data_IF_294243135431
#
_entry.id   IF_294243135431
#
_cell.length_a   1.000
_cell.length_b   1.000
_cell.length_c   1.000
_cell.angle_alpha   90.00
_cell.angle_beta   90.00
_cell.angle_gamma   90.00
#
_symmetry.space_group_name_H-M   'P 1'
#
loop_
_entity.id
_entity.type
_entity.pdbx_description
1 polymer ?
#
# COMPACT_ATOMS: atom_id res chain seq x y z
N UNK A 1 0.16 2.46 -16.97
CA UNK A 1 0.62 2.48 -15.93
C UNK A 1 1.56 1.47 -15.36
N UNK A 2 2.32 2.07 -14.59
CA UNK A 2 3.53 1.25 -14.00
C UNK A 2 4.33 1.13 -13.06
N UNK A 3 3.06 0.93 -12.21
CA UNK A 3 3.55 0.98 -10.83
C UNK A 3 3.87 -0.73 -10.43
N UNK A 4 5.09 -0.69 -9.77
CA UNK A 4 5.68 -2.01 -9.23
C UNK A 4 5.35 -2.16 -7.81
N UNK A 5 5.68 -3.57 -6.91
CA UNK A 5 5.50 -3.42 -5.61
C UNK A 5 6.76 -2.31 -5.48
N UNK A 6 7.87 -2.24 -5.69
CA UNK A 6 9.19 -1.64 -5.24
C UNK A 6 8.27 -0.20 -5.12
N UNK A 7 7.70 0.26 -6.09
CA UNK A 7 7.15 1.54 -6.21
C UNK A 7 5.83 1.78 -4.98
N UNK A 8 5.28 1.06 -4.75
CA UNK A 8 4.22 0.60 -3.91
C UNK A 8 4.49 0.78 -2.22
N UNK A 9 5.73 0.31 -1.74
CA UNK A 9 6.44 0.09 -0.93
C UNK A 9 7.60 1.26 -0.60
N UNK A 10 8.36 2.08 -1.46
CA UNK A 10 8.91 3.17 -1.21
C UNK A 10 7.82 3.98 -1.07
N UNK A 11 6.65 4.09 -1.58
CA UNK A 11 5.61 5.57 -1.34
C UNK A 11 5.18 5.51 -0.04
N UNK A 12 4.74 3.70 0.69
CA UNK A 12 4.55 3.83 2.18
C UNK A 12 5.66 4.25 2.78
N UNK A 13 6.83 3.85 2.61
CA UNK A 13 7.91 4.27 3.55
C UNK A 13 8.01 6.16 3.52
N UNK A 14 7.93 6.33 2.38
CA UNK A 14 8.15 8.36 2.62
C UNK A 14 6.76 8.71 2.90
N UNK A 15 5.57 7.89 3.21
CA UNK A 15 4.88 8.72 3.58
C UNK A 15 4.66 8.49 5.18
N UNK A 16 5.18 7.37 5.14
CA UNK A 16 5.10 6.91 7.06
C UNK A 16 6.34 8.04 7.56
N UNK A 17 7.11 7.65 7.02
CA UNK A 17 8.39 8.59 6.94
C UNK A 17 8.09 10.76 7.52
N UNK A 18 7.57 10.56 6.29
CA UNK A 18 6.57 11.87 6.66
C UNK A 18 5.63 12.03 7.64
N UNK A 19 5.06 11.29 8.04
CA UNK A 19 4.15 11.50 9.01
C UNK A 19 4.53 11.12 10.46
N UNK A 20 6.42 10.93 10.82
CA UNK A 20 6.70 10.71 11.68
C UNK A 20 6.34 9.57 12.28
N UNK A 21 6.08 8.58 11.98
CA UNK A 21 5.41 6.79 12.25
C UNK A 21 6.32 6.40 12.04
N UNK A 22 6.55 5.28 13.21
CA UNK A 22 7.36 3.96 12.86
C UNK A 22 7.14 2.63 11.99
N UNK A 23 7.62 1.53 11.86
CA UNK A 23 7.01 0.83 10.97
C UNK A 23 6.33 0.12 11.73
N UNK A 24 6.74 -0.33 13.34
CA UNK A 24 5.80 -0.87 14.25
C UNK A 24 4.53 -0.18 14.90
N UNK A 25 4.62 0.97 14.91
CA UNK A 25 3.38 1.92 14.55
C UNK A 25 2.03 2.00 14.05
N UNK A 26 2.77 1.57 12.83
CA UNK A 26 1.96 1.51 11.25
C UNK A 26 1.39 0.12 11.52
N UNK A 27 1.95 -0.89 11.95
CA UNK A 27 1.63 -2.16 11.83
C UNK A 27 0.64 -2.26 12.90
N UNK A 28 0.67 -1.55 14.31
CA UNK A 28 -0.74 -1.39 15.23
C UNK A 28 -1.51 -0.98 14.76
N UNK A 29 -1.45 0.44 14.24
CA UNK A 29 -2.67 1.03 13.46
C UNK A 29 -3.70 0.60 12.87
N UNK A 30 -2.68 -0.41 11.36
CA UNK A 30 -3.44 -0.91 9.95
C UNK A 30 -3.55 -2.42 10.72
N UNK A 31 -3.14 -2.81 11.65
CA UNK A 31 -3.47 -4.28 12.05
C UNK A 31 -2.86 -5.43 10.97
N UNK A 32 -1.83 -4.98 10.89
CA UNK A 32 -0.57 -6.11 9.68
C UNK A 32 -0.07 -6.69 10.28
N UNK A 33 0.50 -6.13 10.85
CA UNK A 33 1.84 -6.83 11.65
C UNK A 33 2.81 -6.13 11.34
N UNK A 34 4.03 -6.18 12.28
CA UNK A 34 5.31 -5.65 11.79
C UNK A 34 5.93 -6.07 10.52
N UNK A 35 6.08 -7.92 10.76
CA UNK A 35 7.23 -8.19 9.55
C UNK A 35 6.08 -7.70 8.10
N UNK A 36 5.18 -7.97 7.85
CA UNK A 36 4.96 -7.41 6.71
C UNK A 36 4.82 -5.92 6.63
N UNK A 37 4.96 -5.06 6.86
CA UNK A 37 4.91 -3.69 6.57
C UNK A 37 6.71 -3.58 6.21
N UNK A 38 7.32 -4.03 6.78
CA UNK A 38 8.73 -3.99 6.50
C UNK A 38 9.10 -5.00 5.14
N UNK A 39 8.33 -5.87 4.92
CA UNK A 39 8.35 -6.29 3.37
C UNK A 39 7.58 -5.62 2.62
N UNK A 40 6.82 -5.20 3.17
CA UNK A 40 5.83 -3.93 1.96
C UNK A 40 6.89 -3.11 1.53
N UNK A 41 7.38 -2.50 2.47
CA UNK A 41 8.07 -1.62 1.95
C UNK A 41 9.71 -1.76 1.21
N UNK A 42 9.61 -3.15 1.66
CA UNK A 42 10.73 -3.68 0.61
C UNK A 42 10.21 -4.25 -1.23
N UNK A 43 9.06 -4.22 -0.91
CA UNK A 43 8.52 -4.64 -2.60
C UNK A 43 8.15 -5.61 -2.44
N UNK A 44 8.47 -6.29 -1.62
CA UNK A 44 7.61 -8.02 -1.75
C UNK A 44 6.46 -7.93 -2.60
N UNK A 45 6.43 -8.75 -3.69
CA UNK A 45 5.94 -8.80 -4.51
C UNK A 45 4.40 -9.64 -4.27
N UNK A 46 4.87 -10.91 -3.30
CA UNK A 46 3.17 -11.61 -2.72
C UNK A 46 3.07 -11.04 -2.23
N UNK A 47 2.78 -10.04 -1.74
CA UNK A 47 2.39 -9.12 -0.66
C UNK A 47 1.05 -9.71 -0.59
N UNK A 48 0.20 -9.95 0.57
CA UNK A 48 -1.04 -10.00 0.67
C UNK A 48 -1.94 -8.96 0.15
N UNK A 49 -3.10 -9.09 -0.73
CA UNK A 49 -3.21 -7.58 -1.12
C UNK A 49 -4.17 -6.87 0.01
N UNK A 50 -4.89 -7.51 0.37
CA UNK A 50 -5.91 -7.12 1.28
C UNK A 50 -5.35 -6.50 2.19
N UNK A 51 -4.04 -6.64 2.77
CA UNK A 51 -2.80 -6.09 3.77
C UNK A 51 -2.50 -4.89 3.40
N UNK A 52 -2.43 -4.86 1.97
CA UNK A 52 -1.79 -3.54 1.44
C UNK A 52 -2.88 -2.81 1.38
N UNK A 53 -3.85 -2.73 0.85
CA UNK A 53 -4.96 -2.16 0.65
C UNK A 53 -5.29 -1.38 1.85
N UNK A 54 -5.39 -2.07 3.25
CA UNK A 54 -5.22 -1.45 4.39
C UNK A 54 -4.36 -0.47 4.95
N UNK A 55 -3.21 -1.15 4.40
CA UNK A 55 -1.79 -0.40 4.77
C UNK A 55 -2.06 1.42 4.46
N UNK A 56 -2.68 1.05 3.07
CA UNK A 56 -2.23 2.34 2.33
C UNK A 56 -3.25 3.07 2.78
N UNK A 57 -4.85 2.91 3.07
CA UNK A 57 -5.89 3.37 3.78
C UNK A 57 -5.20 4.40 5.26
N UNK A 58 -4.57 3.35 5.77
CA UNK A 58 -4.42 3.73 7.25
C UNK A 58 -3.32 5.08 7.17
N UNK A 59 -2.58 4.88 6.13
CA UNK A 59 -1.81 6.16 5.30
C UNK A 59 -2.32 7.02 4.64
N UNK A 60 -3.80 7.03 4.16
CA UNK A 60 -4.34 8.08 3.88
C UNK A 60 -3.79 8.23 2.07
N UNK A 61 -3.15 6.85 1.39
CA UNK A 61 -2.74 7.02 0.21
C UNK A 61 -4.23 6.26 -0.53
N UNK A 62 -4.07 6.81 -1.52
CA UNK A 62 -5.68 6.29 -2.20
C UNK A 62 -4.97 5.41 -3.58
N UNK A 63 -5.35 4.46 -4.11
CA UNK A 63 -5.23 3.68 -4.96
C UNK A 63 -6.61 4.07 -5.70
N UNK A 64 -6.48 4.17 -7.00
CA UNK A 64 -7.79 4.89 -7.91
C UNK A 64 -7.40 3.80 -9.14
N UNK A 65 -8.23 2.70 -9.40
CA UNK A 65 -8.08 2.02 -10.39
C UNK A 65 -9.28 2.24 -11.81
N UNK A 66 -8.47 2.41 -12.81
CA UNK A 66 -9.73 3.16 -13.98
C UNK A 66 -10.17 1.85 -15.21
N UNK A 67 -11.22 1.29 -15.17
CA UNK A 67 -11.63 0.59 -15.87
C UNK A 67 -11.17 1.17 -17.40
N UNK A 68 -11.04 0.08 -18.55
CA UNK A 68 -10.80 0.58 -20.11
C UNK A 68 -12.14 1.20 -20.01
N UNK A 69 -12.73 2.13 -21.09
CA UNK A 69 -13.47 2.24 -21.76
C UNK A 69 -14.61 1.21 -21.81
N UNK A 70 -14.14 0.55 -22.79
CA UNK A 70 -15.01 -0.63 -23.26
C UNK A 70 -15.68 -1.70 -21.97
N UNK A 71 -14.70 -1.79 -21.07
CA UNK A 71 -15.36 -2.73 -19.84
C UNK A 71 -16.52 -1.37 -19.02
N UNK A 72 -16.03 -0.14 -18.66
CA UNK A 72 -17.64 0.67 -18.19
C UNK A 72 -18.51 0.73 -19.18
N UNK A 73 -18.88 0.64 -20.52
CA UNK A 73 -19.85 0.30 -20.71
C UNK A 73 -21.12 -1.19 -20.54
N UNK A 74 -20.74 -1.51 -20.21
CA UNK A 74 -21.14 -2.76 -19.05
C UNK A 74 -22.57 -2.08 -18.19
N UNK A 75 -22.24 -0.81 -17.85
CA UNK A 75 -22.61 -0.93 -16.29
C UNK A 75 -22.94 -1.52 -15.62
#
# INVERSE_FOLDING_TARGET
>A
MKYTPQDIGRLVREIRKGLGVTQKELALTSGTGLRFIIELEKGKETAEIGKVLTTLQTLGIQLTLTPPPAATKRG
#
